data_IF_849790803288
#
_entry.id   IF_849790803288
#
_cell.length_a   1.000
_cell.length_b   1.000
_cell.length_c   1.000
_cell.angle_alpha   90.00
_cell.angle_beta   90.00
_cell.angle_gamma   90.00
#
_symmetry.space_group_name_H-M   'P 1'
#
loop_
_entity.id
_entity.type
_entity.pdbx_description
1 polymer ?
#
# COMPACT_ATOMS: atom_id res chain seq x y z
N UNK A 1 19.08 24.34 -40.09
CA UNK A 1 18.12 23.18 -40.30
C UNK A 1 17.73 22.71 -38.76
N UNK A 2 17.62 23.07 -37.76
CA UNK A 2 17.70 22.26 -36.67
C UNK A 2 16.75 21.07 -36.68
N UNK A 3 16.99 19.62 -36.23
CA UNK A 3 15.87 18.98 -36.39
C UNK A 3 15.45 18.33 -35.03
N UNK A 4 14.21 18.90 -34.35
CA UNK A 4 13.81 18.88 -33.49
C UNK A 4 13.64 16.97 -33.28
N UNK A 5 14.46 16.57 -32.56
CA UNK A 5 14.43 15.33 -31.52
C UNK A 5 13.29 15.21 -30.80
N UNK A 6 12.15 15.08 -30.84
CA UNK A 6 10.91 15.20 -30.31
C UNK A 6 11.66 13.19 -29.90
N UNK A 7 12.05 13.14 -28.62
CA UNK A 7 11.90 11.70 -28.22
C UNK A 7 10.67 11.09 -27.92
N UNK A 8 10.48 9.67 -28.47
CA UNK A 8 9.58 8.85 -28.51
C UNK A 8 9.52 8.51 -27.06
N UNK A 9 8.06 9.02 -26.37
CA UNK A 9 8.02 8.71 -25.07
C UNK A 9 7.75 7.23 -24.93
N UNK A 10 8.63 6.25 -24.49
CA UNK A 10 8.03 4.42 -24.54
C UNK A 10 6.53 4.27 -24.16
N UNK A 11 6.44 3.03 -24.38
CA UNK A 11 4.72 2.94 -23.94
C UNK A 11 4.80 2.66 -22.75
N UNK A 12 6.14 2.23 -21.74
CA UNK A 12 5.86 2.57 -20.43
C UNK A 12 6.05 3.77 -19.70
N UNK A 13 6.29 4.29 -20.41
CA UNK A 13 6.43 5.69 -19.95
C UNK A 13 4.91 6.44 -19.90
N UNK A 14 4.67 6.35 -20.75
CA UNK A 14 2.80 6.57 -21.29
C UNK A 14 2.27 5.75 -20.11
N UNK A 15 1.80 4.75 -20.11
CA UNK A 15 1.57 4.08 -19.16
C UNK A 15 1.88 4.26 -17.54
N UNK A 16 2.81 4.42 -17.11
CA UNK A 16 3.33 4.90 -15.62
C UNK A 16 2.59 6.54 -15.49
N UNK A 17 2.97 6.98 -16.48
CA UNK A 17 1.75 8.27 -16.51
C UNK A 17 0.43 8.55 -16.19
N UNK A 18 0.05 7.26 -16.56
CA UNK A 18 -1.53 7.29 -16.83
C UNK A 18 -2.02 6.64 -15.44
N UNK A 19 -1.13 6.11 -14.91
CA UNK A 19 -1.35 5.17 -13.80
C UNK A 19 -0.79 6.52 -12.69
N UNK A 20 -0.35 7.40 -12.87
CA UNK A 20 0.15 8.09 -11.91
C UNK A 20 -0.90 9.33 -12.02
N UNK A 21 -1.35 9.79 -12.90
CA UNK A 21 -2.84 10.56 -12.81
C UNK A 21 -3.72 10.63 -12.51
N UNK A 22 -4.10 8.74 -12.43
CA UNK A 22 -4.89 8.32 -11.81
C UNK A 22 -5.47 7.94 -10.46
N UNK A 23 -3.78 7.99 -9.93
CA UNK A 23 -3.68 7.78 -8.56
C UNK A 23 -4.04 9.27 -7.92
N UNK A 24 -3.38 10.08 -8.22
CA UNK A 24 -3.45 11.38 -8.31
C UNK A 24 -5.46 12.03 -8.08
N UNK A 25 -5.76 11.67 -9.26
CA UNK A 25 -7.39 11.74 -9.31
C UNK A 25 -8.06 11.23 -8.16
N UNK A 26 -7.51 10.08 -7.96
CA UNK A 26 -8.24 8.83 -6.22
C UNK A 26 -7.84 9.94 -5.20
N UNK A 27 -6.91 10.62 -5.08
CA UNK A 27 -6.41 11.06 -4.06
C UNK A 27 -5.08 9.76 -3.25
N UNK A 28 -4.63 8.87 -4.12
CA UNK A 28 -3.94 7.65 -3.33
C UNK A 28 -2.20 8.10 -3.76
N UNK A 29 -1.91 7.81 -2.56
CA UNK A 29 -0.51 7.88 -2.50
C UNK A 29 0.45 6.33 -2.33
N UNK A 30 0.84 5.69 -2.74
CA UNK A 30 1.63 4.52 -2.61
C UNK A 30 2.69 4.91 -1.37
N UNK A 31 3.01 4.10 -0.23
CA UNK A 31 3.71 4.56 0.79
C UNK A 31 5.02 3.06 0.52
N UNK A 32 4.49 1.99 0.49
CA UNK A 32 5.32 1.34 0.51
C UNK A 32 4.67 -0.26 -0.11
N UNK A 33 5.03 -1.17 -1.15
CA UNK A 33 5.16 -2.82 -0.89
C UNK A 33 5.59 -4.02 -0.34
N UNK A 34 5.00 -4.87 -0.02
CA UNK A 34 5.68 -5.66 0.73
C UNK A 34 5.33 -7.20 -0.46
N UNK A 35 5.95 -8.16 -0.35
CA UNK A 35 5.96 -9.64 -0.49
C UNK A 35 6.60 -10.27 0.32
N UNK A 36 6.14 -11.55 0.57
CA UNK A 36 6.66 -12.58 1.66
C UNK A 36 7.19 -11.97 2.92
N UNK A 37 6.64 -10.85 3.08
CA UNK A 37 7.26 -10.38 4.23
C UNK A 37 8.33 -9.26 4.03
N UNK A 38 8.83 -9.42 2.74
CA UNK A 38 9.96 -8.42 2.09
C UNK A 38 9.74 -7.35 1.59
N UNK A 39 10.16 -5.95 1.91
CA UNK A 39 9.78 -4.89 1.07
C UNK A 39 10.51 -4.98 -0.16
N UNK A 40 9.61 -5.08 -0.88
CA UNK A 40 9.80 -4.94 -2.57
C UNK A 40 9.64 -2.91 -2.82
N UNK A 41 8.97 -2.30 -2.16
CA UNK A 41 9.09 -1.07 -2.70
C UNK A 41 8.79 -0.11 -1.60
N UNK A 42 9.64 1.08 -1.30
CA UNK A 42 9.08 2.07 -0.67
C UNK A 42 8.99 3.53 -1.00
N UNK A 43 8.47 4.15 -0.65
CA UNK A 43 7.98 5.62 -1.70
C UNK A 43 9.44 6.28 -0.90
N UNK A 44 9.78 7.53 -2.38
CA UNK A 44 10.84 8.78 -1.82
C UNK A 44 9.82 9.65 -0.55
N UNK A 45 8.50 9.35 -0.49
CA UNK A 45 7.92 10.33 0.65
C UNK A 45 8.14 9.65 1.46
N UNK A 46 7.73 8.53 1.91
CA UNK A 46 7.83 7.52 3.08
C UNK A 46 9.39 7.75 3.31
N UNK A 47 10.83 7.41 2.91
CA UNK A 47 11.69 7.27 2.96
C UNK A 47 12.11 8.71 3.85
N UNK A 48 11.55 10.11 3.09
CA UNK A 48 11.67 11.27 3.55
C UNK A 48 10.96 11.70 4.98
N UNK A 49 9.96 10.83 5.44
CA UNK A 49 9.43 11.03 6.70
C UNK A 49 10.53 11.17 8.19
N UNK A 50 10.59 11.68 9.27
CA UNK A 50 11.16 11.61 10.53
C UNK A 50 10.81 9.81 10.83
N UNK A 51 11.87 9.17 11.79
CA UNK A 51 11.85 8.11 11.98
C UNK A 51 11.19 7.70 12.78
N UNK A 52 10.00 8.67 13.65
CA UNK A 52 9.74 8.53 14.99
C UNK A 52 8.35 8.91 14.01
N UNK A 53 7.96 9.07 13.19
CA UNK A 53 6.53 9.19 12.55
C UNK A 53 6.10 8.01 12.63
N UNK A 54 4.94 7.99 13.05
CA UNK A 54 3.84 6.67 13.11
C UNK A 54 2.48 6.92 11.56
N UNK A 55 2.81 6.02 10.71
CA UNK A 55 1.44 5.81 9.85
C UNK A 55 0.10 5.62 9.87
N UNK A 56 -0.70 5.93 11.16
CA UNK A 56 -1.93 5.30 11.32
C UNK A 56 -2.90 4.98 10.30
N UNK A 57 -3.34 6.13 8.94
CA UNK A 57 -3.74 6.31 8.33
C UNK A 57 -3.35 5.27 7.12
N UNK A 58 -2.40 3.98 7.12
CA UNK A 58 -2.34 3.55 5.80
C UNK A 58 -3.63 2.55 5.63
N UNK A 59 -3.66 2.43 4.49
CA UNK A 59 -4.85 1.43 4.15
C UNK A 59 -3.90 0.29 2.98
N UNK A 60 -4.68 -1.16 3.44
CA UNK A 60 -3.62 -1.96 2.79
C UNK A 60 -4.62 -2.80 1.46
N UNK A 61 -3.97 -3.08 0.76
CA UNK A 61 -4.62 -3.62 -0.66
C UNK A 61 -3.58 -5.09 -0.79
N UNK A 62 -3.81 -6.41 -0.54
CA UNK A 62 -3.76 -6.88 -1.04
C UNK A 62 -3.90 -7.65 -2.23
N UNK A 63 -2.60 -7.98 -3.13
CA UNK A 63 -3.13 -8.43 -4.96
C UNK A 63 -2.21 -9.92 -4.58
N UNK A 64 -3.49 -10.41 -5.09
CA UNK A 64 -3.30 -11.95 -5.22
C UNK A 64 -2.80 -12.53 -6.63
N UNK A 65 -2.15 -13.27 -6.84
CA UNK A 65 -1.65 -13.96 -8.43
C UNK A 65 -1.35 -15.97 -7.70
N UNK A 66 -2.38 -16.44 -8.60
CA UNK A 66 -2.21 -17.86 -8.50
C UNK A 66 -1.22 -18.56 -8.16
N UNK A 67 0.07 -18.30 -8.82
CA UNK A 67 1.03 -19.21 -8.75
C UNK A 67 2.15 -18.36 -7.88
N UNK A 68 2.05 -17.37 -7.43
CA UNK A 68 2.85 -16.63 -6.33
C UNK A 68 2.89 -16.41 -4.66
N UNK A 69 3.21 -15.58 -3.98
CA UNK A 69 3.17 -15.10 -2.84
C UNK A 69 2.41 -13.50 -3.15
N UNK A 70 1.65 -13.32 -2.38
CA UNK A 70 0.75 -12.39 -2.54
C UNK A 70 1.57 -10.86 -1.92
N UNK A 71 1.10 -9.82 -2.75
CA UNK A 71 2.06 -8.43 -2.76
C UNK A 71 0.86 -8.01 -1.80
N UNK A 72 1.44 -6.97 -0.53
CA UNK A 72 0.94 -6.31 -0.13
C UNK A 72 0.92 -4.76 -0.28
N UNK A 73 0.46 -3.81 -0.57
CA UNK A 73 0.28 -2.06 -0.80
C UNK A 73 -0.31 -1.60 0.39
N UNK A 74 0.89 -0.74 0.94
CA UNK A 74 -0.36 0.30 1.65
C UNK A 74 -0.29 1.19 1.00
N UNK A 75 -0.88 2.30 1.20
CA UNK A 75 -1.21 4.05 0.46
C UNK A 75 -1.97 4.88 1.70
N UNK A 76 -1.88 5.88 1.49
CA UNK A 76 -2.50 6.99 1.81
C UNK A 76 -3.79 7.75 0.84
N UNK A 77 -4.82 7.30 1.69
CA UNK A 77 -5.58 9.03 1.38
C UNK A 77 -6.63 9.18 2.54
N UNK A 78 -6.38 10.59 2.54
CA UNK A 78 -6.47 11.18 3.97
C UNK A 78 -8.31 11.31 3.98
N UNK A 79 -8.73 11.78 2.88
CA UNK A 79 -10.06 12.27 2.54
C UNK A 79 -10.95 10.63 2.26
N UNK A 80 -10.80 9.73 1.73
CA UNK A 80 -11.15 8.61 2.11
C UNK A 80 -11.49 7.99 3.42
N UNK A 81 -9.81 8.19 4.06
CA UNK A 81 -9.99 7.47 5.48
C UNK A 81 -10.81 8.46 6.60
N UNK A 82 -11.06 9.63 6.78
CA UNK A 82 -11.66 10.29 7.24
C UNK A 82 -12.90 10.08 7.08
N UNK A 83 -13.61 10.13 6.08
CA UNK A 83 -14.83 9.38 5.37
C UNK A 83 -15.37 8.34 5.84
N UNK A 84 -14.33 7.37 5.97
CA UNK A 84 -14.65 5.35 6.94
C UNK A 84 -14.59 5.94 7.99
N UNK A 85 -13.63 6.82 8.80
CA UNK A 85 -14.08 7.05 10.26
C UNK A 85 -14.98 8.32 10.84
N UNK A 86 -15.33 8.53 10.23
CA UNK A 86 -16.56 9.50 10.64
C UNK A 86 -17.98 8.83 10.45
N UNK A 87 -17.83 7.76 9.48
CA UNK A 87 -18.77 7.07 9.06
C UNK A 87 -19.76 6.34 9.79
N UNK A 88 -19.34 5.94 11.51
CA UNK A 88 -19.37 4.91 12.01
C UNK A 88 -20.75 5.19 13.51
N UNK A 89 -22.03 5.13 11.99
CA UNK A 89 -23.21 5.16 12.83
C UNK A 89 -24.39 4.97 11.71
N UNK A 90 -24.20 5.96 10.11
CA UNK A 90 -25.11 6.57 9.32
C UNK A 90 -24.59 5.88 8.10
N UNK A 91 -24.13 5.26 7.75
CA UNK A 91 -24.07 4.86 6.42
C UNK A 91 -25.15 4.72 5.40
N UNK A 92 -25.28 5.83 4.88
CA UNK A 92 -26.76 5.44 3.55
C UNK A 92 -26.33 4.62 2.57
N UNK A 93 -27.09 4.26 2.32
CA UNK A 93 -27.01 3.23 0.87
C UNK A 93 -25.84 3.38 0.10
N UNK A 94 -26.18 4.84 -0.85
CA UNK A 94 -25.41 5.48 -1.50
C UNK A 94 -24.13 5.86 -1.26
N UNK A 95 -23.92 5.89 0.15
CA UNK A 95 -22.33 6.28 0.21
C UNK A 95 -21.61 4.89 0.79
N UNK A 96 -22.32 3.71 0.31
CA UNK A 96 -21.97 2.27 0.46
C UNK A 96 -21.32 1.90 -0.68
N UNK A 97 -22.09 2.16 -1.56
CA UNK A 97 -22.07 2.28 -3.08
C UNK A 97 -20.63 2.98 -3.86
N UNK A 98 -20.58 4.23 -3.39
CA UNK A 98 -19.43 5.08 -3.55
C UNK A 98 -18.07 4.69 -3.21
N UNK A 99 -18.08 3.86 -1.74
CA UNK A 99 -16.95 3.64 -1.20
C UNK A 99 -16.95 2.11 -1.94
N UNK A 100 -17.47 1.10 -2.07
CA UNK A 100 -17.09 -0.01 -2.84
C UNK A 100 -16.56 0.69 -4.48
N UNK A 101 -17.17 1.58 -4.33
CA UNK A 101 -16.83 1.87 -6.10
C UNK A 101 -15.19 2.86 -6.19
N UNK A 102 -14.78 3.27 -5.01
CA UNK A 102 -13.79 3.96 -4.72
C UNK A 102 -12.97 2.88 -4.66
N UNK A 103 -12.80 2.07 -3.49
CA UNK A 103 -11.93 0.26 -3.23
C UNK A 103 -11.39 0.16 -4.61
N UNK A 104 -12.73 -0.57 -5.55
CA UNK A 104 -12.36 -0.95 -6.82
C UNK A 104 -11.50 -0.14 -7.64
N UNK A 105 -12.27 0.77 -7.45
CA UNK A 105 -10.74 1.67 -8.77
C UNK A 105 -9.74 1.84 -8.07
N UNK A 106 -9.20 2.33 -6.67
CA UNK A 106 -7.92 2.49 -6.42
C UNK A 106 -7.58 1.61 -6.78
N UNK A 107 -8.10 0.07 -5.97
CA UNK A 107 -7.42 -1.36 -6.04
C UNK A 107 -6.58 -1.77 -7.68
N UNK A 108 -7.36 -1.73 -8.36
CA UNK A 108 -7.07 -1.65 -9.92
C UNK A 108 -5.88 -0.60 -10.03
N UNK A 109 -5.91 0.28 -10.32
CA UNK A 109 -5.16 1.46 -10.45
C UNK A 109 -3.58 1.00 -9.69
N UNK A 110 -3.59 0.59 -8.28
CA UNK A 110 -2.06 -0.26 -7.14
C UNK A 110 -2.12 -1.19 -8.43
N UNK A 111 -2.89 -1.80 -8.79
CA UNK A 111 -2.67 -2.85 -9.22
C UNK A 111 -1.49 -3.31 -10.56
N UNK A 112 -2.21 -2.04 -11.50
CA UNK A 112 -1.36 -1.66 -12.50
C UNK A 112 -0.08 -0.98 -12.17
N UNK A 113 -0.07 -0.04 -10.86
CA UNK A 113 1.44 0.63 -10.43
C UNK A 113 2.41 -0.43 -9.96
N UNK A 114 1.77 -1.60 -9.23
CA UNK A 114 2.45 -2.86 -9.19
C UNK A 114 3.20 -3.28 -10.30
N UNK A 115 2.37 -3.77 -11.22
CA UNK A 115 3.10 -4.41 -12.19
C UNK A 115 3.66 -3.76 -13.34
N UNK A 116 3.91 -2.46 -13.37
CA UNK A 116 4.62 -1.24 -14.19
C UNK A 116 5.60 -1.18 -13.45
N UNK A 117 6.09 -1.38 -11.92
CA UNK A 117 6.87 -1.21 -10.72
C UNK A 117 8.18 -2.33 -11.04
N UNK A 118 7.09 -3.49 -11.09
CA UNK A 118 8.16 -4.80 -11.25
C UNK A 118 8.48 -5.02 -12.87
N UNK A 119 8.18 -4.51 -13.74
CA UNK A 119 8.59 -4.88 -14.90
C UNK A 119 9.94 -3.56 -15.04
N UNK A 120 9.52 -2.42 -14.43
CA UNK A 120 10.58 -1.55 -14.62
C UNK A 120 11.60 -1.54 -13.88
N UNK A 121 11.58 -2.14 -12.40
CA UNK A 121 12.39 -2.18 -11.49
C UNK A 121 13.41 -3.60 -11.56
N UNK A 122 12.74 -4.70 -12.06
CA UNK A 122 12.95 -6.09 -11.51
C UNK A 122 12.68 -6.90 -13.15
N UNK A 123 12.24 -6.10 -14.06
CA UNK A 123 12.15 -6.94 -15.68
C UNK A 123 11.26 -8.01 -15.10
N UNK A 124 10.49 -7.82 -14.10
CA UNK A 124 9.71 -8.94 -13.83
C UNK A 124 7.89 -8.67 -14.42
N UNK A 125 7.77 -9.65 -15.33
CA UNK A 125 6.04 -9.20 -15.80
C UNK A 125 5.06 -10.20 -14.51
N UNK A 126 4.09 -9.68 -14.08
CA UNK A 126 3.26 -10.70 -13.01
C UNK A 126 1.88 -10.46 -13.66
N UNK A 127 1.85 -9.85 -15.11
CA UNK A 127 0.41 -9.68 -15.33
C UNK A 127 -0.57 -11.54 -15.71
N UNK A 128 -1.55 -11.90 -14.77
CA UNK A 128 -2.62 -12.92 -15.02
C UNK A 128 -3.91 -12.80 -14.97
N UNK A 129 -4.42 -13.40 -15.76
CA UNK A 129 -5.92 -13.48 -16.05
C UNK A 129 -6.60 -12.99 -14.47
N UNK A 130 -6.21 -14.21 -13.60
CA UNK A 130 -7.06 -14.61 -12.52
C UNK A 130 -5.87 -13.84 -11.01
N UNK A 131 -5.57 -12.67 -11.76
CA UNK A 131 -5.03 -11.92 -10.50
C UNK A 131 -6.50 -11.17 -9.80
N UNK A 132 -6.47 -10.70 -8.44
CA UNK A 132 -7.38 -10.33 -7.83
C UNK A 132 -6.83 -9.43 -6.87
N UNK A 133 -7.70 -8.76 -5.79
CA UNK A 133 -7.27 -8.15 -5.01
C UNK A 133 -8.16 -7.94 -3.78
N UNK A 134 -8.01 -8.12 -1.99
CA UNK A 134 -8.20 -7.99 -1.59
C UNK A 134 -8.00 -6.24 -0.73
N UNK A 135 -8.58 -5.26 -1.17
CA UNK A 135 -9.06 -4.07 -0.42
C UNK A 135 -9.42 -4.52 1.13
N UNK A 136 -8.59 -4.09 2.02
CA UNK A 136 -8.62 -4.12 3.82
C UNK A 136 -9.80 -2.78 4.32
N UNK A 137 -9.80 -2.98 5.46
CA UNK A 137 -10.33 -1.76 6.06
C UNK A 137 -9.39 -1.30 6.87
N UNK A 138 -9.54 0.08 7.00
CA UNK A 138 -9.15 1.12 7.65
C UNK A 138 -8.56 0.74 9.20
N UNK A 139 -8.12 1.34 10.04
CA UNK A 139 -7.19 0.75 11.18
C UNK A 139 -7.15 -0.65 10.92
N UNK A 140 -5.96 -1.26 10.08
CA UNK A 140 -5.55 -2.21 10.22
C UNK A 140 -4.12 -2.54 10.25
N UNK A 141 -3.39 -1.53 10.36
CA UNK A 141 -1.81 -1.17 9.63
C UNK A 141 -1.20 0.40 10.17
N UNK A 142 -0.40 0.48 11.25
CA UNK A 142 0.49 1.46 11.17
C UNK A 142 1.85 1.69 10.60
N UNK A 143 2.05 2.40 9.56
CA UNK A 143 3.38 2.32 9.25
C UNK A 143 4.21 3.09 10.10
N UNK A 144 5.12 1.59 10.32
CA UNK A 144 6.25 2.44 11.09
C UNK A 144 7.57 1.90 10.62
N UNK A 145 9.11 3.11 11.30
CA UNK A 145 10.50 2.99 11.16
C UNK A 145 10.91 1.64 12.12
N UNK A 146 11.60 0.72 11.49
CA UNK A 146 12.07 -0.45 12.34
C UNK A 146 13.61 -0.54 12.33
N UNK A 147 14.44 0.42 13.80
CA UNK A 147 15.34 0.54 13.40
C UNK A 147 16.53 -0.64 13.38
N UNK A 148 16.23 -1.53 13.50
CA UNK A 148 16.93 -2.85 13.70
C UNK A 148 17.09 -3.11 11.95
N UNK A 149 16.08 -3.46 11.67
CA UNK A 149 16.15 -3.46 9.93
C UNK A 149 16.31 -2.09 9.14
N UNK A 150 16.70 -1.15 9.77
CA UNK A 150 16.70 -0.01 8.83
C UNK A 150 15.53 -0.03 7.43
N UNK A 151 14.57 -0.02 8.34
CA UNK A 151 13.67 -0.05 7.08
C UNK A 151 12.11 0.63 7.43
N UNK A 152 11.05 0.47 6.91
CA UNK A 152 9.50 1.05 6.77
C UNK A 152 9.05 -0.53 6.82
N UNK A 153 8.02 -0.57 7.83
CA UNK A 153 6.95 -1.78 7.72
C UNK A 153 6.20 -1.38 8.22
N UNK A 154 4.33 -2.15 7.93
CA UNK A 154 3.52 -1.99 7.82
C UNK A 154 3.13 -2.82 9.27
N UNK A 155 2.85 -2.67 10.25
CA UNK A 155 2.93 -3.10 11.72
C UNK A 155 1.48 -3.29 11.46
N UNK A 156 0.82 -4.34 11.95
CA UNK A 156 -0.51 -4.60 12.11
C UNK A 156 -0.65 -3.91 13.74
N UNK A 157 -2.19 -3.57 13.95
CA UNK A 157 -2.73 -2.60 14.71
C UNK A 157 -4.01 -2.80 14.02
N UNK A 158 -4.94 -3.74 14.87
CA UNK A 158 -6.34 -3.77 14.74
C UNK A 158 -7.31 -3.11 15.59
N UNK A 159 -8.64 -2.97 15.22
CA UNK A 159 -9.16 -2.02 16.14
C UNK A 159 -9.63 -2.26 17.51
N UNK A 160 -9.23 -3.61 17.75
CA UNK A 160 -9.19 -4.20 19.57
C UNK A 160 -7.88 -4.00 20.44
N UNK A 161 -6.67 -3.56 19.08
CA UNK A 161 -5.42 -3.53 20.06
C UNK A 161 -5.44 -2.13 20.87
N UNK A 162 -4.92 -1.78 22.20
CA UNK A 162 -4.57 -0.73 22.31
C UNK A 162 -4.02 0.41 22.01
N UNK A 163 -4.06 1.90 22.00
CA UNK A 163 -3.30 2.92 21.16
C UNK A 163 -1.78 2.60 21.05
N UNK A 164 -0.77 2.11 22.25
CA UNK A 164 0.20 1.36 22.58
C UNK A 164 0.71 0.29 21.85
N UNK A 165 -0.13 0.33 21.16
CA UNK A 165 0.36 -1.66 20.45
C UNK A 165 1.66 -1.93 19.75
N UNK A 166 1.34 -0.97 18.70
CA UNK A 166 2.42 -0.78 17.53
C UNK A 166 3.96 -0.79 18.24
N UNK A 167 3.91 0.26 19.38
CA UNK A 167 5.36 0.89 19.88
C UNK A 167 5.59 -0.83 20.51
N UNK A 168 4.77 -1.50 21.24
CA UNK A 168 5.12 -2.47 21.94
C UNK A 168 6.02 -3.21 20.83
N UNK A 169 4.98 -3.62 19.34
CA UNK A 169 5.56 -4.67 19.01
C UNK A 169 6.97 -3.96 18.18
N UNK A 170 6.71 -2.67 17.89
CA UNK A 170 8.19 -1.73 17.59
C UNK A 170 9.37 -2.32 18.45
N UNK A 171 9.55 -2.32 19.79
CA UNK A 171 10.58 -2.70 20.52
C UNK A 171 10.92 -4.30 20.50
N UNK A 172 10.17 -4.77 20.77
CA UNK A 172 9.84 -6.71 20.36
C UNK A 172 11.18 -6.67 19.57
N UNK A 173 10.70 -6.59 18.22
CA UNK A 173 11.23 -6.29 16.84
C UNK A 173 12.80 -5.66 16.78
N UNK A 174 12.64 -4.55 17.37
CA UNK A 174 14.02 -3.94 17.09
C UNK A 174 15.04 -4.58 18.84
N UNK A 175 14.51 -5.34 19.41
CA UNK A 175 15.24 -6.17 20.39
C UNK A 175 15.52 -7.90 19.89
N UNK A 176 14.95 -7.66 18.48
CA UNK A 176 15.09 -9.07 17.78
C UNK A 176 14.14 -10.24 18.72
N UNK A 177 13.06 -9.84 19.51
CA UNK A 177 13.00 -11.19 20.70
C UNK A 177 11.69 -11.18 19.45
N UNK A 178 10.96 -10.71 18.38
CA UNK A 178 10.29 -10.81 17.65
C UNK A 178 10.90 -11.02 15.63
N UNK A 179 9.94 -11.95 15.48
CA UNK A 179 10.57 -11.51 13.67
C UNK A 179 9.66 -10.53 13.17
N UNK A 180 9.89 -9.76 12.27
CA UNK A 180 9.46 -8.77 11.75
C UNK A 180 7.95 -9.58 10.97
N UNK A 181 8.20 -10.64 10.52
CA UNK A 181 6.97 -11.18 9.95
C UNK A 181 5.96 -11.86 10.89
N UNK A 182 6.34 -11.69 12.50
CA UNK A 182 4.93 -12.46 13.08
C UNK A 182 3.88 -10.83 13.42
N UNK A 183 4.37 -9.85 13.24
CA UNK A 183 3.74 -8.23 13.19
C UNK A 183 3.15 -7.86 11.93
N UNK A 184 3.57 -8.43 11.14
CA UNK A 184 2.96 -8.05 9.45
C UNK A 184 2.19 -8.51 8.55
N UNK A 185 1.24 -8.39 7.79
CA UNK A 185 0.69 -9.28 6.60
C UNK A 185 1.18 -9.81 6.02
N UNK A 186 1.55 -11.42 5.30
CA UNK A 186 1.95 -12.06 4.96
C UNK A 186 1.19 -13.32 3.69
N UNK A 187 0.36 -13.84 4.18
CA UNK A 187 -0.37 -14.56 3.66
C UNK A 187 -1.89 -14.01 3.28
N UNK A 188 -2.30 -13.16 3.79
CA UNK A 188 -3.66 -12.89 4.60
C UNK A 188 -4.11 -11.44 4.62
N UNK A 189 -4.89 -10.51 4.85
CA UNK A 189 -4.71 -9.01 5.00
C UNK A 189 -4.79 -8.70 6.37
N UNK A 190 -4.33 -7.73 7.04
CA UNK A 190 -4.04 -7.84 8.34
C UNK A 190 -5.89 -7.63 9.01
N UNK A 191 -5.70 -7.56 10.49
CA UNK A 191 -7.17 -8.36 10.49
C UNK A 191 -7.39 -6.71 11.11
N UNK A 192 -8.93 -6.43 11.11
CA UNK A 192 -9.82 -5.31 11.24
C UNK A 192 -10.90 -5.43 12.51
#
# INVERSE_FOLDING_TARGET
>A
MFGIFKKRESQMDQAQKQVDEALARLGASVLLITQAGKIVMTSEALKSRPKDWMGGQAIEVMVHHPSQEPYFIYYENEQYYFSMASAGGRQSLSDAQSFEGYRSSVSQVLCMFLVLHLIREEGKDIRHPEMSFTHNRIHTNVVAYVERLNNWYPIQHGSEEPDSATDRKLVLVNRGSVDISEVIAINAPSPA
#
